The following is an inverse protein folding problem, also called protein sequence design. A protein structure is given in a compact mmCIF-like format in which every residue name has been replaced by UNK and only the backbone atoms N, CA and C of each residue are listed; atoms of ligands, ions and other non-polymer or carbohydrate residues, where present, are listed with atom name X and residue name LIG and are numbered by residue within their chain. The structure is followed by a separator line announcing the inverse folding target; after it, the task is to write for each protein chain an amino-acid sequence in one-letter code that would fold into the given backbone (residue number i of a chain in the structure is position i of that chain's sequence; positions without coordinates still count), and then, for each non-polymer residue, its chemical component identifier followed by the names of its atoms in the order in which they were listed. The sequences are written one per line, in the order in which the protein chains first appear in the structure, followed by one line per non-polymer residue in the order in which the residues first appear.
data_IF_794236648209
#
_entry.id   IF_794236648209
#
_cell.length_a   1.000
_cell.length_b   1.000
_cell.length_c   1.000
_cell.angle_alpha   90.00
_cell.angle_beta   90.00
_cell.angle_gamma   90.00
#
_symmetry.space_group_name_H-M   'P 1'
#
loop_
_entity.id
_entity.type
_entity.pdbx_description
1 polymer ?
#
# COMPACT_ATOMS: atom_id res chain seq x y z
N UNK A 1 -2.65 3.07 5.03
CA UNK A 1 -1.39 3.38 4.93
C UNK A 1 -2.22 3.65 3.22
N UNK A 2 -1.61 5.31 3.19
CA UNK A 2 -1.83 5.84 1.76
C UNK A 2 -1.02 5.32 0.55
N UNK A 3 -1.87 5.52 -0.19
CA UNK A 3 -1.31 4.55 -1.56
C UNK A 3 -0.40 4.84 -2.16
N UNK A 4 0.03 6.32 -2.20
CA UNK A 4 1.13 7.03 -2.67
C UNK A 4 2.54 7.01 -1.68
N UNK A 5 2.85 6.75 -0.37
CA UNK A 5 3.29 6.29 0.25
C UNK A 5 3.85 5.10 0.05
N UNK A 6 2.68 3.90 -0.49
CA UNK A 6 3.35 2.37 -0.51
C UNK A 6 4.33 2.76 -1.78
N UNK A 7 3.86 3.21 -2.71
CA UNK A 7 4.64 3.22 -3.95
C UNK A 7 6.22 3.69 -3.58
N UNK A 8 6.05 4.20 -2.92
CA UNK A 8 7.67 5.22 -2.19
C UNK A 8 8.61 4.12 -1.81
N UNK A 9 7.85 3.02 -0.83
CA UNK A 9 8.89 1.71 -0.27
C UNK A 9 8.62 0.74 -1.37
N UNK A 10 8.05 0.29 -2.58
CA UNK A 10 7.80 -0.29 -3.78
C UNK A 10 9.30 0.07 -4.76
N UNK A 11 9.23 1.25 -4.41
CA UNK A 11 10.58 2.33 -5.89
C UNK A 11 11.58 1.94 -4.71
N UNK A 12 11.61 2.04 -3.34
CA UNK A 12 12.78 1.52 -2.81
C UNK A 12 13.03 0.10 -2.72
N UNK A 13 12.65 -0.51 -3.30
CA UNK A 13 12.85 -2.39 -3.22
C UNK A 13 12.77 -2.67 -1.17
N UNK A 14 12.65 -2.12 -0.41
CA UNK A 14 12.26 -2.53 0.77
C UNK A 14 10.82 -2.73 1.22
N UNK A 15 9.81 -3.15 0.27
CA UNK A 15 8.68 -3.65 0.12
C UNK A 15 8.24 -4.69 0.75
N UNK A 16 7.38 -5.06 1.91
CA UNK A 16 7.08 -6.30 2.20
C UNK A 16 5.55 -6.93 2.13
N UNK A 17 5.65 -8.06 2.19
CA UNK A 17 3.87 -8.70 2.23
C UNK A 17 2.84 -7.86 3.47
N UNK A 18 3.14 -7.20 4.71
CA UNK A 18 2.56 -6.79 5.16
C UNK A 18 2.42 -5.44 5.09
N UNK A 19 3.07 -4.50 3.91
CA UNK A 19 2.87 -3.32 3.55
C UNK A 19 1.90 -3.48 2.35
N UNK A 20 1.60 -4.64 1.63
CA UNK A 20 0.69 -4.80 0.55
C UNK A 20 -0.63 -4.94 1.25
N UNK A 21 -0.44 -5.39 2.66
CA UNK A 21 -2.01 -6.12 3.77
C UNK A 21 -2.03 -5.24 4.22
N UNK A 22 -1.94 -4.10 4.72
CA UNK A 22 -1.77 -2.51 5.70
C UNK A 22 -2.39 -1.74 4.49
N UNK A 23 -1.91 -1.56 3.14
CA UNK A 23 -2.65 -1.21 2.37
C UNK A 23 -3.70 -1.42 1.91
N UNK A 24 -4.08 -2.76 1.73
CA UNK A 24 -5.85 -3.24 1.10
C UNK A 24 -6.39 -2.74 2.35
N UNK A 25 -6.41 -3.08 3.65
CA UNK A 25 -7.01 -2.99 4.97
C UNK A 25 -7.45 -1.40 4.83
N UNK A 26 -6.50 -0.72 4.67
CA UNK A 26 -6.76 1.21 4.54
C UNK A 26 -7.26 1.51 3.37
N UNK A 27 -7.58 0.92 2.36
CA UNK A 27 -8.57 1.30 1.12
C UNK A 27 -10.09 0.91 1.88
N UNK A 28 -10.39 -0.74 2.23
CA UNK A 28 -11.43 -1.33 2.53
C UNK A 28 -12.17 -0.54 3.76
N UNK A 29 -11.10 0.28 4.42
CA UNK A 29 -11.61 1.22 5.80
C UNK A 29 -11.89 2.47 5.19
N UNK A 30 -11.75 2.61 4.19
CA UNK A 30 -12.22 4.03 3.36
C UNK A 30 -13.45 3.57 2.45
N UNK A 31 -13.86 2.79 2.60
CA UNK A 31 -14.59 1.40 1.46
C UNK A 31 -14.60 1.99 0.21
N UNK A 32 -13.50 1.61 -0.54
CA UNK A 32 -12.57 1.63 -1.36
C UNK A 32 -12.47 0.21 -1.47
N UNK A 33 -12.98 -0.91 -2.77
CA UNK A 33 -12.91 -2.14 -2.77
C UNK A 33 -13.00 -2.68 -4.19
N UNK A 34 -12.27 -3.68 -4.63
CA UNK A 34 -12.19 -4.30 -5.85
C UNK A 34 -12.17 -5.78 -5.23
N UNK A 35 -12.19 -6.62 -6.48
CA UNK A 35 -11.78 -7.96 -6.39
C UNK A 35 -10.07 -8.75 -6.53
N UNK A 36 -9.77 -7.99 -6.57
CA UNK A 36 -8.11 -8.07 -6.29
C UNK A 36 -7.49 -7.50 -4.61
N UNK A 37 -8.32 -6.33 -4.86
CA UNK A 37 -7.83 -5.75 -3.29
C UNK A 37 -8.06 -6.37 -1.91
N UNK A 38 -9.35 -7.05 -2.16
CA UNK A 38 -9.97 -8.18 -1.15
C UNK A 38 -9.25 -9.49 -1.02
N UNK A 39 -8.43 -9.97 -2.28
CA UNK A 39 -7.64 -10.89 -2.25
C UNK A 39 -6.20 -10.87 -1.21
N UNK A 40 -6.26 -9.54 -1.78
CA UNK A 40 -4.45 -8.90 -0.73
C UNK A 40 -4.99 -9.07 0.35
N UNK A 41 -6.61 -8.30 0.92
CA UNK A 41 -6.31 -8.46 2.90
C UNK A 41 -6.19 -9.48 3.26
N UNK A 42 -6.82 -10.83 2.21
CA UNK A 42 -7.02 -12.05 3.09
C UNK A 42 -5.62 -12.66 2.94
N UNK A 43 -4.04 -12.55 2.69
CA UNK A 43 -2.99 -13.00 2.59
C UNK A 43 -2.27 -12.84 4.05
N UNK A 44 -1.82 -13.65 4.48
CA UNK A 44 -0.79 -14.29 5.58
C UNK A 44 0.54 -13.36 5.38
N UNK A 45 1.52 -12.67 6.13
CA UNK A 45 2.53 -12.35 6.41
C UNK A 45 3.92 -13.11 6.08
N UNK A 46 3.52 -14.17 5.89
CA UNK A 46 4.68 -15.07 5.62
C UNK A 46 4.36 -16.09 3.48
N UNK A 47 3.45 -15.31 2.96
CA UNK A 47 3.04 -15.77 1.77
C UNK A 47 4.07 -15.12 0.76
N UNK A 48 3.65 -15.36 -0.30
CA UNK A 48 4.58 -15.00 -1.49
C UNK A 48 4.71 -13.98 -2.15
N UNK A 49 5.55 -13.10 -1.97
CA UNK A 49 5.44 -11.22 -2.13
C UNK A 49 5.29 -11.06 -3.71
N UNK A 50 5.84 -12.23 -4.71
CA UNK A 50 5.40 -12.32 -6.17
C UNK A 50 3.79 -12.51 -6.65
N UNK A 51 3.10 -13.23 -5.52
CA UNK A 51 1.77 -13.96 -5.75
C UNK A 51 0.82 -12.34 -5.30
N UNK A 52 1.64 -11.53 -3.98
CA UNK A 52 1.09 -10.36 -3.65
C UNK A 52 0.69 -9.52 -4.57
N UNK A 53 2.02 -9.22 -5.27
CA UNK A 53 2.41 -8.64 -6.34
C UNK A 53 1.39 -8.40 -7.51
N UNK A 54 1.22 -9.85 -8.18
CA UNK A 54 0.38 -9.89 -8.83
C UNK A 54 -1.10 -9.39 -8.89
N UNK A 55 -1.80 -9.75 -7.88
CA UNK A 55 -2.70 -9.23 -6.99
C UNK A 55 -3.10 -7.85 -7.08
N UNK A 56 -1.72 -7.33 -6.25
CA UNK A 56 -1.26 -5.80 -6.19
C UNK A 56 -1.90 -4.98 -7.48
N UNK A 57 -1.01 -5.63 -8.50
CA UNK A 57 -1.13 -4.63 -10.22
C UNK A 57 -2.32 -4.94 -10.63
N UNK A 58 -3.18 -5.90 -10.79
CA UNK A 58 -4.69 -6.24 -10.45
C UNK A 58 -5.43 -5.38 -9.97
N UNK A 59 -5.33 -5.36 -8.55
CA UNK A 59 -6.29 -4.11 -7.58
C UNK A 59 -5.95 -2.38 -8.49
N UNK A 60 -4.67 -2.15 -8.90
CA UNK A 60 -4.45 -1.19 -9.71
C UNK A 60 -5.13 -0.91 -10.81
N UNK A 61 -4.99 -1.36 -11.64
CA UNK A 61 -6.18 -1.82 -12.78
C UNK A 61 -7.49 -1.25 -12.88
N UNK A 62 -7.98 -2.37 -11.35
CA UNK A 62 -9.27 -2.33 -11.42
C UNK A 62 -10.25 -1.23 -10.56
N UNK A 63 -8.99 -0.23 -9.82
CA UNK A 63 -9.21 1.18 -8.95
C UNK A 63 -8.68 1.77 -9.99
N UNK A 64 -8.71 2.07 -10.82
CA UNK A 64 -7.56 2.47 -11.92
C UNK A 64 -6.69 3.52 -11.06
N UNK A 65 -5.90 3.51 -10.07
CA UNK A 65 -5.04 3.84 -9.65
C UNK A 65 -3.50 3.74 -10.35
N UNK A 66 -3.35 5.32 -10.97
CA UNK A 66 -2.15 5.36 -11.47
C UNK A 66 -0.66 5.81 -10.71
N UNK A 67 0.50 4.80 -11.30
CA UNK A 67 1.81 5.30 -10.55
C UNK A 67 1.67 6.35 -10.46
N UNK A 68 1.93 7.10 -9.04
CA UNK A 68 2.72 8.77 -8.73
C UNK A 68 4.02 8.98 -9.51
N UNK A 69 4.30 9.55 -9.47
CA UNK A 69 6.08 10.33 -9.57
C UNK A 69 6.61 10.06 -8.36
N UNK A 70 7.95 9.83 -8.64
CA UNK A 70 8.69 9.17 -7.60
C UNK A 70 8.74 10.98 -6.14
N UNK A 71 8.60 12.29 -6.60
CA UNK A 71 8.64 13.10 -6.10
C UNK A 71 6.88 13.28 -5.04
N UNK A 72 6.03 12.60 -5.76
CA UNK A 72 4.81 12.07 -5.04
C UNK A 72 4.51 11.25 -4.22
N UNK A 73 5.60 10.81 -4.35
CA UNK A 73 5.43 9.07 -3.61
C UNK A 73 6.49 9.69 -2.04
N UNK A 74 7.57 10.31 -2.14
CA UNK A 74 8.61 10.69 -1.69
C UNK A 74 7.72 11.76 -0.64
N UNK A 75 6.68 12.60 -0.88
CA UNK A 75 6.07 13.86 -0.05
C UNK A 75 5.40 13.00 0.77
N UNK A 76 4.67 11.76 0.25
CA UNK A 76 3.43 10.85 1.12
C UNK A 76 4.18 10.34 1.84
N UNK A 77 5.13 9.60 1.47
CA UNK A 77 6.35 9.19 3.01
C UNK A 77 6.75 9.69 4.06
N UNK A 78 6.90 10.68 3.63
CA UNK A 78 7.72 12.07 4.84
C UNK A 78 6.41 11.99 5.54
N UNK A 79 4.93 12.54 4.87
CA UNK A 79 3.69 12.86 5.83
C UNK A 79 3.63 11.54 6.22
N UNK A 80 3.69 10.24 5.92
CA UNK A 80 3.14 8.84 6.65
C UNK A 80 4.20 9.00 8.08
N UNK A 81 5.66 9.18 7.74
CA UNK A 81 6.42 9.43 8.83
C UNK A 81 6.04 10.09 9.83
N UNK A 82 6.20 11.49 9.40
CA UNK A 82 5.51 12.30 10.58
C UNK A 82 4.62 12.47 11.41
N UNK A 83 3.32 11.68 10.65
CA UNK A 83 1.88 11.09 11.65
C UNK A 83 2.50 10.40 12.80
N UNK A 84 3.19 9.31 12.18
CA UNK A 84 3.66 8.07 13.33
C UNK A 84 4.53 8.96 14.43
N UNK A 85 5.29 9.43 14.05
CA UNK A 85 6.48 10.37 14.91
C UNK A 85 5.00 11.01 16.03
N UNK A 86 4.30 11.94 15.41
CA UNK A 86 3.21 13.20 16.20
C UNK A 86 2.25 11.75 17.00
N UNK A 87 1.99 10.99 16.44
CA UNK A 87 0.78 9.60 17.30
C UNK A 87 1.76 9.46 18.57
N UNK A 88 2.88 8.87 18.13
CA UNK A 88 3.83 8.05 19.44
C UNK A 88 3.69 8.54 20.36
N UNK A 89 3.92 10.30 19.94
CA UNK A 89 4.48 11.25 21.37
C UNK A 89 3.03 11.63 22.00
N UNK A 90 1.72 11.40 21.48
CA UNK A 90 0.50 11.65 22.29
C UNK A 90 -0.32 10.43 23.04
#
# INVERSE_FOLDING_TARGET
MQSNALFYIIQKEIVSVEDYINWSHSLLENNISSPSLNIIATFSFEDNIFEVEEYFNKALNELEIQKPSFEVSTRAYIELLANKIIKVNN
#
